data_IF_111757869023
#
_entry.id   IF_111757869023
#
_cell.length_a   1.000
_cell.length_b   1.000
_cell.length_c   1.000
_cell.angle_alpha   90.00
_cell.angle_beta   90.00
_cell.angle_gamma   90.00
#
_symmetry.space_group_name_H-M   'P 1'
#
loop_
_entity.id
_entity.type
_entity.pdbx_description
1 polymer ?
#
# COMPACT_ATOMS: atom_id res chain seq x y z
N UNK A 1 0.85 28.88 -1.26
CA UNK A 1 1.66 27.97 -0.85
C UNK A 1 1.01 26.73 -0.18
N UNK A 2 1.00 25.32 -0.72
CA UNK A 2 1.68 24.53 -1.73
C UNK A 2 0.71 23.63 -2.18
N UNK A 3 -0.31 23.60 -2.43
CA UNK A 3 -1.20 21.92 -2.71
C UNK A 3 -0.44 21.75 -4.71
N UNK A 4 -0.85 22.75 -5.17
CA UNK A 4 0.12 22.57 -6.67
C UNK A 4 1.35 22.00 -6.35
N UNK A 5 2.54 22.63 -5.45
CA UNK A 5 3.30 21.77 -5.55
C UNK A 5 3.75 20.54 -4.75
N UNK A 6 2.87 20.33 -3.94
CA UNK A 6 2.42 18.87 -3.01
C UNK A 6 1.91 17.32 -4.25
N UNK A 7 0.66 18.11 -4.96
CA UNK A 7 0.43 17.35 -6.27
C UNK A 7 1.49 17.18 -7.25
N UNK A 8 2.29 17.72 -7.41
CA UNK A 8 3.49 17.66 -8.26
C UNK A 8 4.71 16.91 -7.54
N UNK A 9 4.97 16.70 -6.16
CA UNK A 9 5.84 16.21 -5.71
C UNK A 9 5.24 15.08 -5.20
N UNK A 10 3.81 14.47 -5.30
CA UNK A 10 3.54 13.25 -5.54
C UNK A 10 3.07 12.53 -6.65
N UNK A 11 3.21 13.23 -8.01
CA UNK A 11 3.68 13.26 -9.11
C UNK A 11 4.41 12.66 -9.55
N UNK A 12 5.76 13.63 -9.00
CA UNK A 12 7.26 12.68 -8.89
C UNK A 12 7.32 11.69 -8.30
N UNK A 13 6.83 11.23 -7.06
CA UNK A 13 7.14 9.83 -6.57
C UNK A 13 6.57 9.03 -7.12
N UNK A 14 5.15 9.40 -7.88
CA UNK A 14 4.53 7.76 -8.94
C UNK A 14 5.65 7.93 -10.12
N UNK A 15 5.85 9.06 -10.64
CA UNK A 15 6.76 8.45 -11.86
C UNK A 15 8.24 8.08 -11.44
N UNK A 16 8.95 8.38 -10.13
CA UNK A 16 9.95 8.01 -9.49
C UNK A 16 10.07 6.45 -9.24
N UNK A 17 8.92 6.00 -8.86
CA UNK A 17 8.07 4.56 -8.70
C UNK A 17 8.10 3.95 -9.71
N UNK A 18 7.26 4.11 -11.14
CA UNK A 18 6.76 3.63 -12.12
C UNK A 18 8.47 2.74 -12.87
N UNK A 19 9.35 3.95 -12.82
CA UNK A 19 10.99 3.85 -13.33
C UNK A 19 12.03 3.05 -12.64
N UNK A 20 11.64 3.13 -11.06
CA UNK A 20 12.46 2.08 -10.51
C UNK A 20 11.86 0.81 -10.72
N UNK A 21 11.14 0.19 -10.74
CA UNK A 21 9.88 -0.78 -11.08
C UNK A 21 10.33 -1.69 -12.46
N UNK A 22 10.22 -0.35 -13.91
CA UNK A 22 11.14 -0.95 -14.90
C UNK A 22 12.71 -1.41 -15.08
N UNK A 23 13.02 -0.12 -14.42
CA UNK A 23 14.59 -0.77 -14.03
C UNK A 23 14.82 -2.31 -13.26
N UNK A 24 14.11 -2.22 -12.41
CA UNK A 24 14.00 -3.45 -11.76
C UNK A 24 13.89 -4.84 -12.87
N UNK A 25 12.48 -4.77 -13.35
CA UNK A 25 12.04 -5.70 -14.21
C UNK A 25 13.25 -5.49 -15.37
N UNK A 26 14.15 -5.01 -15.82
CA UNK A 26 14.97 -4.96 -17.06
C UNK A 26 16.30 -5.53 -16.31
N UNK A 27 16.87 -5.48 -15.08
CA UNK A 27 17.78 -5.78 -14.72
C UNK A 27 17.53 -7.81 -14.39
N UNK A 28 16.53 -7.88 -14.04
CA UNK A 28 15.95 -9.63 -13.75
C UNK A 28 16.11 -9.70 -15.02
N UNK A 29 15.84 -8.91 -16.29
CA UNK A 29 16.09 -9.99 -17.92
C UNK A 29 17.39 -10.10 -18.26
N UNK A 30 18.36 -8.47 -17.88
CA UNK A 30 19.64 -8.90 -17.83
C UNK A 30 20.42 -9.80 -17.16
N UNK A 31 19.94 -9.90 -15.93
CA UNK A 31 20.71 -11.21 -15.03
C UNK A 31 20.31 -12.13 -15.40
N UNK A 32 18.91 -12.29 -16.45
CA UNK A 32 18.55 -14.28 -16.63
C UNK A 32 18.96 -14.57 -17.86
N UNK A 33 19.76 -13.64 -18.60
CA UNK A 33 19.63 -13.63 -20.43
C UNK A 33 18.86 -13.76 -20.88
N UNK A 34 17.47 -12.91 -20.42
CA UNK A 34 16.46 -12.94 -21.32
C UNK A 34 16.09 -11.90 -22.23
N UNK A 35 15.36 -12.27 -23.48
CA UNK A 35 15.70 -11.48 -24.40
C UNK A 35 14.62 -10.77 -24.54
N UNK A 36 14.73 -9.27 -24.19
CA UNK A 36 13.37 -7.95 -24.00
C UNK A 36 13.86 -6.82 -23.69
N UNK A 37 12.59 -5.65 -23.09
CA UNK A 37 13.28 -4.57 -23.03
C UNK A 37 11.93 -4.15 -22.45
N UNK A 38 11.47 -3.71 -20.81
CA UNK A 38 10.34 -3.23 -20.64
C UNK A 38 11.04 -1.56 -20.17
N UNK A 39 9.76 -0.90 -21.38
CA UNK A 39 9.61 0.53 -20.85
C UNK A 39 8.76 1.12 -20.40
N UNK A 40 7.40 0.50 -20.39
CA UNK A 40 6.35 1.08 -19.12
C UNK A 40 5.79 -0.39 -18.12
N UNK A 41 5.34 -0.48 -16.62
CA UNK A 41 4.25 -1.65 -16.42
C UNK A 41 3.74 -2.23 -17.04
N UNK A 42 3.06 -1.45 -17.92
CA UNK A 42 1.91 -2.35 -18.98
C UNK A 42 2.56 -3.14 -19.82
N UNK A 43 4.02 -3.24 -20.11
CA UNK A 43 4.63 -4.49 -21.18
C UNK A 43 4.92 -4.92 -20.45
N UNK A 44 4.66 -5.45 -19.02
CA UNK A 44 5.07 -6.55 -18.16
C UNK A 44 3.39 -7.87 -17.84
N UNK A 45 3.32 -7.93 -19.27
CA UNK A 45 2.20 -9.26 -19.36
C UNK A 45 2.84 -10.61 -18.13
N UNK A 46 1.41 -11.46 -18.43
CA UNK A 46 1.49 -12.52 -17.34
C UNK A 46 2.55 -13.77 -18.32
N UNK A 47 2.87 -13.70 -19.36
CA UNK A 47 3.67 -14.27 -20.05
C UNK A 47 5.22 -14.55 -19.49
N UNK A 48 5.58 -12.68 -18.88
CA UNK A 48 6.48 -12.50 -18.82
C UNK A 48 6.88 -12.77 -17.65
N UNK A 49 5.80 -12.71 -16.47
CA UNK A 49 5.59 -12.79 -15.09
C UNK A 49 6.22 -14.52 -14.83
N UNK A 50 5.54 -15.26 -16.02
CA UNK A 50 5.52 -16.54 -15.74
C UNK A 50 7.11 -17.20 -16.06
N UNK A 51 7.85 -16.16 -16.73
CA UNK A 51 9.03 -17.00 -17.58
C UNK A 51 9.99 -16.06 -16.77
N UNK A 52 10.34 -15.13 -15.85
CA UNK A 52 10.88 -14.88 -14.82
C UNK A 52 10.96 -15.95 -14.06
N UNK A 53 10.22 -16.28 -13.81
CA UNK A 53 10.07 -17.09 -12.19
C UNK A 53 10.36 -18.33 -12.91
N UNK A 54 10.11 -18.75 -14.06
CA UNK A 54 11.07 -19.96 -15.09
C UNK A 54 12.55 -19.90 -14.77
N UNK A 55 13.10 -18.85 -15.18
CA UNK A 55 14.28 -18.51 -14.99
C UNK A 55 15.34 -18.50 -13.65
N UNK A 56 14.57 -17.99 -12.54
CA UNK A 56 14.82 -17.53 -11.40
C UNK A 56 14.85 -19.04 -10.79
N UNK A 57 13.35 -19.91 -10.95
CA UNK A 57 13.33 -20.92 -10.59
C UNK A 57 13.36 -22.09 -11.13
N UNK A 58 14.75 -22.18 -11.53
CA UNK A 58 14.42 -23.42 -12.72
C UNK A 58 13.81 -24.70 -12.68
N UNK A 59 13.94 -25.57 -11.17
CA UNK A 59 13.38 -26.53 -10.89
C UNK A 59 12.33 -26.61 -10.45
N UNK A 60 11.34 -25.36 -10.36
CA UNK A 60 10.09 -25.97 -9.76
C UNK A 60 8.63 -25.67 -10.40
N UNK A 61 9.00 -26.60 -11.65
CA UNK A 61 7.94 -26.97 -13.21
C UNK A 61 6.85 -27.63 -12.86
N UNK A 62 6.15 -27.80 -11.10
CA UNK A 62 5.44 -28.88 -10.77
C UNK A 62 4.20 -28.32 -11.36
N UNK A 63 3.37 -28.17 -12.24
CA UNK A 63 1.98 -28.17 -12.15
C UNK A 63 1.61 -26.93 -13.53
N UNK A 64 2.51 -26.33 -13.92
CA UNK A 64 2.76 -25.66 -14.74
C UNK A 64 2.73 -26.01 -16.17
N UNK A 65 1.21 -25.54 -16.70
CA UNK A 65 0.86 -26.02 -18.24
C UNK A 65 2.03 -25.23 -19.46
N UNK A 66 2.45 -26.23 -20.51
CA UNK A 66 3.21 -25.64 -21.28
C UNK A 66 3.04 -26.75 -22.82
N UNK A 67 2.76 -25.60 -23.85
CA UNK A 67 2.75 -24.29 -23.91
C UNK A 67 1.60 -24.20 -23.17
N UNK A 68 1.44 -22.65 -22.57
CA UNK A 68 0.11 -22.45 -22.15
C UNK A 68 -0.44 -21.45 -23.70
N UNK A 69 -1.26 -21.85 -24.23
CA UNK A 69 -2.26 -21.32 -24.90
C UNK A 69 -3.50 -20.34 -24.93
N UNK A 70 -4.00 -20.16 -23.72
CA UNK A 70 -5.29 -19.72 -23.22
C UNK A 70 -4.95 -18.87 -22.40
N UNK A 71 -5.32 -17.59 -22.10
CA UNK A 71 -5.63 -16.86 -20.39
C UNK A 71 -6.20 -17.51 -19.57
N UNK A 72 -6.29 -18.84 -19.90
CA UNK A 72 -7.12 -19.90 -18.27
C UNK A 72 -5.84 -20.46 -17.94
N UNK A 73 -4.51 -21.04 -18.91
CA UNK A 73 -3.65 -21.66 -19.07
C UNK A 73 -2.48 -20.99 -18.05
N UNK A 74 -2.45 -19.47 -18.65
CA UNK A 74 -1.61 -18.30 -17.68
C UNK A 74 -2.29 -18.21 -16.54
N UNK A 75 -3.43 -17.56 -16.10
CA UNK A 75 -4.03 -17.58 -15.29
C UNK A 75 -3.82 -18.37 -14.11
N UNK A 76 -3.55 -20.20 -14.68
CA UNK A 76 -3.00 -21.20 -13.61
C UNK A 76 -1.25 -21.28 -13.61
N UNK A 77 -1.39 -21.15 -14.67
CA UNK A 77 0.47 -20.69 -14.35
C UNK A 77 0.56 -19.75 -12.76
N UNK A 78 -0.30 -18.83 -12.99
CA UNK A 78 0.17 -17.57 -12.19
C UNK A 78 -0.09 -17.97 -10.99
N UNK A 79 -1.29 -19.10 -10.68
CA UNK A 79 -1.27 -19.38 -9.48
C UNK A 79 -0.10 -20.51 -9.15
N UNK A 80 0.23 -21.38 -9.90
CA UNK A 80 1.17 -22.26 -9.69
C UNK A 80 2.43 -21.49 -9.47
N UNK A 81 2.91 -19.84 -9.99
CA UNK A 81 4.02 -19.29 -9.34
C UNK A 81 3.92 -19.18 -8.18
N UNK A 82 2.66 -17.73 -7.85
CA UNK A 82 2.33 -17.41 -6.56
C UNK A 82 2.46 -18.52 -5.37
N UNK A 83 1.76 -19.62 -5.47
CA UNK A 83 1.65 -21.02 -4.87
C UNK A 83 3.15 -21.77 -4.29
N UNK A 84 4.24 -21.77 -5.59
CA UNK A 84 5.12 -21.86 -5.22
C UNK A 84 6.19 -21.20 -4.38
N UNK A 85 5.75 -19.63 -4.33
CA UNK A 85 6.45 -18.75 -4.12
C UNK A 85 5.69 -19.00 -2.84
N UNK A 86 5.11 -18.58 -2.31
CA UNK A 86 4.46 -18.32 -1.17
C UNK A 86 4.61 -20.39 -0.60
N UNK A 87 4.33 -21.38 -0.72
CA UNK A 87 5.14 -22.37 0.07
C UNK A 87 6.57 -23.01 0.03
N UNK A 88 6.98 -23.25 -1.36
CA UNK A 88 8.39 -24.04 -1.64
C UNK A 88 9.61 -22.80 -1.44
N UNK A 89 9.75 -21.63 -1.30
CA UNK A 89 10.71 -20.42 -1.73
C UNK A 89 10.56 -19.53 -0.68
N UNK A 90 9.82 -19.20 -0.04
CA UNK A 90 9.54 -17.64 0.66
C UNK A 90 8.71 -18.35 2.26
N UNK A 91 8.40 -19.58 2.02
CA UNK A 91 7.02 -19.80 3.25
C UNK A 91 6.39 -18.85 3.97
N UNK A 92 5.89 -18.02 3.29
CA UNK A 92 5.42 -16.47 3.53
C UNK A 92 3.76 -16.38 2.39
N UNK A 93 3.08 -16.49 3.28
CA UNK A 93 1.21 -15.92 2.63
C UNK A 93 1.69 -14.49 1.28
N UNK A 94 1.71 -15.06 0.33
CA UNK A 94 1.44 -14.17 -0.18
C UNK A 94 0.11 -13.67 -0.80
N UNK A 95 -1.02 -13.70 0.04
CA UNK A 95 -2.51 -13.58 0.06
C UNK A 95 -3.08 -12.64 -0.79
N UNK A 96 -2.07 -11.62 -0.63
CA UNK A 96 -2.20 -10.03 -1.11
C UNK A 96 -1.81 -9.91 -2.70
N UNK A 97 -1.91 -10.90 -3.67
CA UNK A 97 -1.20 -11.25 -5.06
C UNK A 97 -1.76 -12.31 -5.32
N UNK A 98 -3.11 -11.90 -6.32
CA UNK A 98 -4.19 -12.63 -6.64
C UNK A 98 -3.23 -13.04 -8.15
N UNK A 99 -3.69 -14.13 -9.24
CA UNK A 99 -3.56 -13.92 -10.11
C UNK A 99 -4.41 -13.23 -11.54
N UNK A 100 -5.74 -13.23 -10.96
CA UNK A 100 -6.62 -12.19 -11.40
C UNK A 100 -5.98 -10.64 -11.74
N UNK A 101 -5.65 -10.24 -10.45
CA UNK A 101 -5.04 -8.55 -10.72
C UNK A 101 -3.52 -9.04 -11.70
N UNK A 102 -2.91 -9.85 -11.56
CA UNK A 102 -1.85 -10.09 -13.01
C UNK A 102 -2.16 -10.10 -14.20
N UNK A 103 -3.51 -10.78 -14.28
CA UNK A 103 -3.84 -10.93 -15.52
C UNK A 103 -4.78 -10.02 -15.88
N UNK A 104 -4.95 -8.81 -15.23
CA UNK A 104 -5.73 -7.38 -15.75
C UNK A 104 -4.54 -6.34 -15.36
N UNK A 105 -3.16 -6.45 -15.62
CA UNK A 105 -2.44 -5.39 -15.50
C UNK A 105 -2.14 -4.46 -14.28
N UNK A 106 -2.91 -5.44 -13.02
CA UNK A 106 -2.66 -4.30 -12.17
C UNK A 106 -1.66 -3.80 -11.16
N UNK A 107 -1.06 -2.79 -11.72
CA UNK A 107 0.39 -2.17 -11.04
C UNK A 107 0.94 -2.55 -9.76
N UNK A 108 -0.30 -2.34 -8.74
CA UNK A 108 -0.07 -2.95 -7.64
C UNK A 108 0.33 -4.46 -7.42
N UNK A 109 0.17 -5.34 -7.80
CA UNK A 109 0.22 -6.86 -7.87
C UNK A 109 1.65 -7.02 -8.87
N UNK A 110 1.51 -6.54 -9.57
CA UNK A 110 3.14 -6.56 -10.58
C UNK A 110 4.20 -6.15 -9.78
N UNK A 111 3.88 -4.81 -9.41
CA UNK A 111 5.31 -4.03 -8.37
C UNK A 111 5.42 -5.26 -7.70
N UNK A 112 4.58 -6.06 -6.68
CA UNK A 112 4.84 -6.69 -5.09
C UNK A 112 5.49 -7.75 -6.39
N UNK A 113 5.04 -8.56 -7.17
CA UNK A 113 5.59 -9.86 -7.46
C UNK A 113 7.23 -9.38 -7.90
N UNK A 114 7.22 -8.14 -8.89
CA UNK A 114 8.49 -7.73 -9.48
C UNK A 114 9.81 -7.64 -8.29
N UNK A 115 9.18 -6.88 -7.13
CA UNK A 115 9.86 -6.82 -5.62
C UNK A 115 10.29 -8.51 -5.52
N UNK A 116 9.57 -9.30 -5.10
CA UNK A 116 10.06 -10.78 -4.88
C UNK A 116 10.92 -11.65 -5.45
N UNK A 117 10.78 -11.01 -7.30
CA UNK A 117 11.71 -12.09 -8.26
C UNK A 117 12.93 -11.31 -7.71
N UNK A 118 13.02 -9.57 -7.72
CA UNK A 118 14.27 -9.26 -7.38
C UNK A 118 15.19 -9.79 -6.42
N UNK A 119 14.20 -9.51 -5.20
CA UNK A 119 15.03 -10.09 -3.80
C UNK A 119 15.43 -11.51 -3.83
N UNK A 120 14.75 -12.63 -4.53
CA UNK A 120 15.45 -13.77 -5.11
C UNK A 120 16.37 -13.51 -5.97
N UNK A 121 16.69 -13.05 -6.66
CA UNK A 121 17.59 -13.02 -7.81
C UNK A 121 18.93 -12.51 -7.27
N UNK A 122 18.74 -11.26 -6.14
CA UNK A 122 19.53 -10.49 -5.73
C UNK A 122 20.39 -11.86 -4.64
N UNK A 123 19.56 -12.66 -4.14
CA UNK A 123 19.76 -13.60 -3.09
C UNK A 123 20.60 -15.07 -3.81
N UNK A 124 20.48 -15.17 -5.41
CA UNK A 124 21.16 -15.87 -5.70
C UNK A 124 22.38 -15.43 -6.59
N UNK A 125 22.56 -14.55 -7.09
CA UNK A 125 23.72 -13.75 -7.28
C UNK A 125 24.65 -14.06 -6.48
N UNK A 126 24.15 -13.36 -4.78
CA UNK A 126 24.80 -12.93 -3.34
C UNK A 126 25.58 -14.37 -3.29
N UNK A 127 24.33 -15.54 -3.28
CA UNK A 127 25.11 -16.71 -3.31
C UNK A 127 26.22 -17.33 -4.56
N UNK A 128 26.33 -16.81 -5.78
CA UNK A 128 27.04 -16.70 -6.63
C UNK A 128 28.26 -16.30 -7.25
N UNK A 129 28.47 -15.32 -6.34
CA UNK A 129 29.49 -14.57 -6.33
C UNK A 129 30.57 -14.44 -5.23
N UNK A 130 29.77 -15.22 -4.19
CA UNK A 130 30.60 -15.34 -3.06
C UNK A 130 31.27 -16.59 -2.95
N UNK A 131 31.59 -16.98 -3.88
CA UNK A 131 32.65 -18.34 -4.07
C UNK A 131 33.88 -18.46 -3.81
N UNK A 132 34.47 -18.39 -2.55
CA UNK A 132 35.43 -19.47 -1.70
C UNK A 132 35.49 -19.20 -0.06
N UNK A 133 35.82 -20.64 -0.26
CA UNK A 133 36.27 -20.51 1.59
C UNK A 133 35.80 -20.35 3.06
N UNK A 134 34.04 -21.02 2.86
CA UNK A 134 33.47 -20.47 4.41
C UNK A 134 32.49 -22.10 4.64
N UNK A 135 32.90 -22.85 5.49
CA UNK A 135 31.76 -23.52 6.16
C UNK A 135 30.66 -22.82 7.01
N UNK A 136 30.30 -22.48 6.56
CA UNK A 136 28.59 -21.90 7.14
C UNK A 136 27.97 -22.81 7.23
N UNK A 137 27.96 -23.20 8.43
CA UNK A 137 26.94 -24.49 8.89
C UNK A 137 25.82 -23.81 9.09
N UNK A 138 24.68 -24.29 9.26
CA UNK A 138 23.52 -23.89 9.08
C UNK A 138 23.09 -23.27 11.02
N UNK A 139 23.70 -23.52 11.75
CA UNK A 139 24.38 -22.51 13.28
C UNK A 139 24.24 -21.56 13.15
N UNK A 140 25.25 -20.94 12.25
CA UNK A 140 24.97 -19.18 12.18
C UNK A 140 24.05 -18.00 11.52
N UNK A 141 23.46 -18.94 10.18
CA UNK A 141 22.23 -18.59 10.24
C UNK A 141 21.27 -18.45 11.30
N UNK A 142 21.29 -19.52 12.17
CA UNK A 142 20.27 -18.97 13.33
C UNK A 142 20.66 -18.33 14.23
N UNK A 143 22.09 -18.37 14.95
CA UNK A 143 22.61 -17.21 15.48
C UNK A 143 22.56 -15.45 15.19
N UNK A 144 22.46 -15.43 14.19
CA UNK A 144 21.94 -14.14 13.36
C UNK A 144 21.11 -13.96 13.34
N UNK A 145 20.03 -14.81 13.25
CA UNK A 145 18.27 -14.67 13.26
C UNK A 145 17.67 -14.09 14.60
N UNK A 146 18.55 -15.17 15.35
CA UNK A 146 18.25 -14.99 17.39
C UNK A 146 18.60 -13.47 17.65
N UNK A 147 19.71 -13.03 17.43
CA UNK A 147 20.12 -11.54 17.63
C UNK A 147 19.30 -10.72 16.69
N UNK A 148 18.87 -11.09 15.31
CA UNK A 148 18.01 -9.72 15.08
C UNK A 148 16.52 -9.76 15.52
N UNK A 149 16.23 -10.98 16.19
CA UNK A 149 14.65 -11.13 16.78
C UNK A 149 14.53 -10.83 18.19
N UNK A 150 15.99 -10.68 19.16
CA UNK A 150 16.02 -10.12 20.28
C UNK A 150 16.14 -8.56 20.28
N UNK A 151 16.79 -8.24 19.25
CA UNK A 151 17.19 -6.38 19.31
C UNK A 151 15.60 -5.91 18.39
N UNK A 152 14.79 -6.29 17.97
CA UNK A 152 13.52 -6.35 17.39
C UNK A 152 12.47 -6.22 18.86
N UNK A 153 12.69 -7.04 19.86
CA UNK A 153 12.00 -7.26 20.99
C UNK A 153 12.30 -6.47 21.78
N UNK A 154 13.54 -5.93 22.00
CA UNK A 154 13.99 -4.84 22.88
C UNK A 154 13.53 -3.21 22.24
N UNK A 155 13.75 -3.03 21.06
CA UNK A 155 12.92 -2.18 20.97
C UNK A 155 11.28 -2.17 20.45
N UNK A 156 10.64 -3.08 20.55
CA UNK A 156 9.59 -3.17 20.84
C UNK A 156 8.76 -2.99 22.05
N UNK A 157 9.72 -3.28 23.18
CA UNK A 157 9.33 -3.30 24.83
C UNK A 157 9.75 -1.98 25.29
N UNK A 158 10.49 -1.27 24.37
CA UNK A 158 10.67 0.44 24.74
C UNK A 158 9.78 0.94 23.98
N UNK A 159 9.31 0.76 23.29
CA UNK A 159 8.19 1.58 22.32
C UNK A 159 6.77 1.56 23.39
N UNK A 160 6.73 0.19 23.70
CA UNK A 160 5.37 -0.33 25.01
C UNK A 160 5.71 0.77 26.10
N UNK A 161 7.13 1.03 26.64
CA UNK A 161 6.99 2.15 27.88
C UNK A 161 7.05 3.06 27.23
N UNK A 162 7.35 3.63 26.49
CA UNK A 162 7.26 4.90 25.77
C UNK A 162 5.97 5.29 25.88
N UNK A 163 4.63 4.36 24.74
CA UNK A 163 2.92 4.43 24.83
C UNK A 163 2.61 4.39 25.93
N UNK A 164 3.34 4.09 27.42
CA UNK A 164 2.22 3.85 28.77
C UNK A 164 2.37 5.09 29.10
N UNK A 165 3.88 5.65 29.45
CA UNK A 165 4.33 7.15 29.81
C UNK A 165 3.31 8.16 29.49
N UNK A 166 3.55 8.23 27.83
CA UNK A 166 2.61 8.70 27.24
C UNK A 166 0.76 9.35 27.29
N UNK A 167 0.53 7.96 27.77
CA UNK A 167 -0.82 7.42 28.19
C UNK A 167 -1.40 8.23 29.53
N UNK A 168 -0.26 8.10 30.22
CA UNK A 168 -0.47 8.61 32.02
C UNK A 168 -0.15 9.83 31.42
N UNK A 169 0.30 10.73 30.76
CA UNK A 169 0.83 11.59 30.78
C UNK A 169 -0.77 12.81 30.22
N UNK A 170 -1.03 11.84 28.99
CA UNK A 170 -2.70 12.23 28.74
C UNK A 170 -3.28 12.38 29.62
N UNK A 171 -3.72 11.15 30.53
CA UNK A 171 -4.81 11.13 31.94
C UNK A 171 -4.41 12.21 32.07
N UNK A 172 -3.11 12.75 32.88
CA UNK A 172 -3.21 13.89 33.97
C UNK A 172 -3.52 15.05 33.08
N UNK A 173 -3.07 15.57 31.76
CA UNK A 173 -3.54 16.42 31.22
C UNK A 173 -5.10 16.38 31.18
N UNK A 174 -5.72 15.62 30.77
CA UNK A 174 -7.30 15.50 31.22
C UNK A 174 -7.92 15.39 32.66
N UNK A 175 -6.99 15.00 33.68
CA UNK A 175 -7.11 15.75 34.87
C UNK A 175 -7.21 17.21 35.42
N UNK A 176 -5.77 18.18 35.02
CA UNK A 176 -5.37 19.09 34.70
C UNK A 176 -6.78 19.84 34.08
N UNK A 177 -7.47 19.47 33.32
CA UNK A 177 -8.30 20.09 31.79
C UNK A 177 -9.87 20.22 32.45
N UNK A 178 -9.71 19.45 33.82
CA UNK A 178 -11.11 19.17 34.31
C UNK A 178 -11.24 20.50 35.79
N UNK A 179 -9.75 20.70 36.47
CA UNK A 179 -9.69 21.92 37.60
C UNK A 179 -10.24 22.63 37.11
N UNK A 180 -9.84 22.83 35.37
CA UNK A 180 -9.88 24.66 34.75
C UNK A 180 -11.34 24.82 34.34
N UNK A 181 -12.03 24.08 34.76
CA UNK A 181 -13.75 24.44 33.93
C UNK A 181 -14.42 25.75 35.05
N UNK A 182 -14.63 26.54 33.94
CA UNK A 182 -15.28 28.09 34.28
C UNK A 182 -16.76 27.58 34.81
N UNK A 183 -17.05 28.09 35.95
CA UNK A 183 -18.85 27.97 36.13
C UNK A 183 -19.48 28.41 35.08
N UNK A 184 -20.86 27.65 35.76
CA UNK A 184 -21.99 27.64 34.36
C UNK A 184 -22.67 29.57 34.71
N UNK A 185 -22.45 30.09 33.34
CA UNK A 185 -23.10 31.53 33.74
C UNK A 185 -24.82 31.36 33.51
N UNK A 186 -25.45 31.44 34.13
CA UNK A 186 -26.60 32.05 34.22
C UNK A 186 -27.19 32.94 33.18
N UNK A 187 -28.01 33.07 32.25
CA UNK A 187 -28.53 33.91 31.34
C UNK A 187 -28.81 35.11 31.78
N UNK A 188 -28.39 36.45 31.01
CA UNK A 188 -29.23 37.55 31.56
C UNK A 188 -30.46 37.55 30.65
N UNK A 189 -31.70 38.74 30.92
CA UNK A 189 -32.70 38.64 30.17
C UNK A 189 -32.19 39.84 28.85
N UNK A 190 -32.86 39.75 27.31
CA UNK A 190 -32.74 40.51 26.35
C UNK A 190 -33.41 41.80 26.33
N UNK A 191 -33.09 43.00 26.14
CA UNK A 191 -33.81 44.01 26.18
C UNK A 191 -33.93 44.99 25.07
N UNK A 192 -34.95 45.28 24.02
CA UNK A 192 -34.88 45.82 22.80
C UNK A 192 -35.03 46.92 22.48
N UNK A 193 -34.46 47.71 21.47
CA UNK A 193 -34.86 48.56 20.70
C UNK A 193 -34.04 48.76 19.36
N UNK A 194 -34.15 49.41 18.08
CA UNK A 194 -35.26 50.18 17.54
C UNK A 194 -35.20 50.52 16.48
N UNK A 195 -36.31 50.59 15.52
CA UNK A 195 -36.06 51.41 14.15
C UNK A 195 -35.43 51.81 12.78
N UNK A 196 -34.90 52.21 11.91
CA UNK A 196 -36.32 52.90 11.14
C UNK A 196 -36.30 51.98 9.72
N UNK A 197 -37.80 52.46 8.79
CA UNK A 197 -37.65 53.24 7.97
C UNK A 197 -37.47 53.66 6.56
N UNK A 198 -37.90 53.77 5.24
CA UNK A 198 -39.35 54.36 4.80
C UNK A 198 -39.72 53.21 3.61
N UNK A 199 -40.83 52.80 3.61
CA UNK A 199 -41.67 53.94 2.78
C UNK A 199 -41.14 53.85 1.11
N UNK A 200 -42.13 53.50 -0.25
CA UNK A 200 -43.40 54.02 0.04
C UNK A 200 -43.96 52.37 -0.82
N UNK A 201 -45.15 51.73 -0.90
CA UNK A 201 -46.42 52.47 -1.75
C UNK A 201 -47.65 51.47 -2.12
N UNK A 202 -48.63 52.25 -2.96
CA UNK A 202 -50.10 51.36 -2.89
C UNK A 202 -50.63 51.83 -4.13
N UNK A 203 -51.87 51.50 -4.20
CA UNK A 203 -53.21 50.22 -4.35
C UNK A 203 -53.85 50.11 -5.34
N UNK A 204 -54.51 48.78 -5.05
CA UNK A 204 -56.08 48.62 -5.85
C UNK A 204 -55.97 46.72 -5.43
N UNK A 205 -57.46 45.85 -4.88
CA UNK A 205 -58.37 46.67 -5.15
C UNK A 205 -59.53 45.40 -4.65
N UNK A 206 -60.22 45.06 -3.38
CA UNK A 206 -61.66 44.64 -4.37
C UNK A 206 -62.34 44.23 -5.32
N UNK A 207 -63.04 43.51 -5.01
CA UNK A 207 -63.97 42.77 -4.02
C UNK A 207 -64.51 41.29 -4.31
N UNK A 208 -64.67 40.44 -2.93
CA UNK A 208 -65.61 39.22 -3.69
C UNK A 208 -64.82 38.12 -3.66
N UNK A 209 -66.21 36.71 -3.95
CA UNK A 209 -66.42 36.49 -2.88
C UNK A 209 -66.96 34.46 -3.25
N UNK A 210 -67.31 33.73 -2.33
CA UNK A 210 -67.81 32.47 -2.63
C UNK A 210 -67.03 31.64 -3.40
N UNK A 211 -66.94 29.98 -3.49
CA UNK A 211 -67.75 29.53 -2.98
C UNK A 211 -68.00 28.33 -3.95
N UNK A 212 -68.01 26.87 -3.37
CA UNK A 212 -68.79 25.84 -3.32
C UNK A 212 -68.62 25.33 -4.66
N UNK A 213 -68.04 23.43 -5.14
CA UNK A 213 -68.33 22.77 -6.20
C UNK A 213 -69.11 22.62 -6.87
N UNK A 214 -68.39 21.67 -7.77
CA UNK A 214 -68.93 20.56 -8.74
C UNK A 214 -67.73 19.84 -8.95
#
# INVERSE_FOLDING_TARGET
LNFQLLRVMEEWQQQLGEQHYVAMANDLLMNLDLPGQVSSLTDIGPELLVQLFEAICCDCRVGMIRPAVTQADLRHNLACVIDSLANDVLHVSLSHIRPADLMSGNYEAIRNLLEIFHGLMEFLVGRSAGGDGGDVTAETQLEENENLNGRLTDQLDRIAGQAAEINELAKRLAELRQADRPLPQTPLPATAAAAAVDAEAAPNGDTSDEGIVQ
#
